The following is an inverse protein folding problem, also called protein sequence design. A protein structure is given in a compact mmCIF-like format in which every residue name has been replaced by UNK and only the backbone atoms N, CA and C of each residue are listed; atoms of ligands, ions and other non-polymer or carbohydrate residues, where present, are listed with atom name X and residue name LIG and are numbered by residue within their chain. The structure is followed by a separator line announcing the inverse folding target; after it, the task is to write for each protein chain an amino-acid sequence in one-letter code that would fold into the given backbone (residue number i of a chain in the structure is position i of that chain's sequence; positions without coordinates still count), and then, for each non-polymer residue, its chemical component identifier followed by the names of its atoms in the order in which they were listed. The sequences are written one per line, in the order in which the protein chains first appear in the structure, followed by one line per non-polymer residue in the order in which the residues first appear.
data_IF_022500102676
#
_entry.id   IF_022500102676
#
_cell.length_a   1.000
_cell.length_b   1.000
_cell.length_c   1.000
_cell.angle_alpha   90.00
_cell.angle_beta   90.00
_cell.angle_gamma   90.00
#
_symmetry.space_group_name_H-M   'P 1'
#
loop_
_entity.id
_entity.type
_entity.pdbx_description
1 polymer ?
#
# COMPACT_ATOMS: atom_id res chain seq x y z
N UNK A 1 -12.82 3.69 0.63
CA UNK A 1 -13.04 4.05 -0.58
C UNK A 1 -12.98 3.37 -1.36
N UNK A 2 -13.75 2.93 -2.38
CA UNK A 2 -13.72 1.54 -3.30
C UNK A 2 -13.54 1.94 -5.05
N UNK A 3 -12.89 1.36 -5.67
CA UNK A 3 -12.88 1.97 -7.06
C UNK A 3 -12.97 0.40 -7.75
N UNK A 4 -13.06 0.95 -9.09
CA UNK A 4 -13.02 -0.34 -10.27
C UNK A 4 -11.84 -0.71 -10.61
N UNK A 5 -11.65 -2.12 -10.82
CA UNK A 5 -10.57 -2.08 -11.83
C UNK A 5 -10.77 -2.93 -12.97
N UNK A 6 -9.48 -3.79 -13.76
CA UNK A 6 -10.17 -4.67 -14.79
C UNK A 6 -10.62 -5.88 -14.50
N UNK A 7 -11.55 -6.23 -15.19
CA UNK A 7 -12.13 -7.82 -15.51
C UNK A 7 -13.68 -7.97 -14.45
N UNK A 8 -13.99 -7.04 -13.67
CA UNK A 8 -15.08 -6.75 -13.10
C UNK A 8 -14.34 -6.84 -11.23
N UNK A 9 -13.08 -6.63 -11.53
CA UNK A 9 -12.54 -6.42 -10.33
C UNK A 9 -12.70 -5.30 -9.25
N UNK A 10 -12.81 -5.59 -8.06
CA UNK A 10 -12.97 -3.98 -7.20
C UNK A 10 -11.72 -3.85 -6.28
N UNK A 11 -11.46 -2.45 -5.75
CA UNK A 11 -10.75 -2.47 -4.89
C UNK A 11 -11.04 -1.45 -3.50
N UNK A 12 -10.76 -2.13 -2.65
CA UNK A 12 -11.62 -1.73 -1.04
C UNK A 12 -10.48 -1.00 -0.69
N UNK A 13 -9.75 0.54 -0.82
CA UNK A 13 -9.20 1.42 0.05
C UNK A 13 -9.54 2.25 1.17
N UNK A 14 -8.48 1.82 2.47
CA UNK A 14 -8.42 2.93 3.74
C UNK A 14 -8.45 4.14 3.36
N UNK A 15 -7.62 4.36 1.98
CA UNK A 15 -6.95 5.89 1.93
C UNK A 15 -7.30 6.24 0.47
N UNK A 16 -6.93 7.09 0.21
CA UNK A 16 -7.57 7.49 -1.22
C UNK A 16 -6.30 7.06 -2.39
N UNK A 17 -6.94 6.32 -3.45
CA UNK A 17 -6.13 5.48 -4.35
C UNK A 17 -5.97 6.37 -5.48
N UNK A 18 -4.60 6.15 -6.37
CA UNK A 18 -5.05 6.40 -8.05
C UNK A 18 -4.67 4.61 -8.67
N UNK A 19 -5.25 4.37 -9.47
CA UNK A 19 -5.21 3.24 -10.02
C UNK A 19 -4.98 3.37 -11.93
N UNK A 20 -3.88 2.72 -12.17
CA UNK A 20 -3.31 2.73 -13.55
C UNK A 20 -3.08 1.24 -13.84
N UNK A 21 -3.32 1.62 -15.65
CA UNK A 21 -3.53 0.22 -15.55
C UNK A 21 -2.73 -0.58 -17.05
N UNK A 22 -2.19 -1.09 -17.12
CA UNK A 22 -0.92 -1.59 -18.50
C UNK A 22 -2.10 -1.96 -19.76
N UNK A 23 -3.61 -2.57 -19.63
CA UNK A 23 -3.89 -2.70 -20.82
C UNK A 23 -4.06 -4.39 -20.89
N UNK A 24 -2.50 -5.37 -20.25
CA UNK A 24 -2.94 -6.67 -20.57
C UNK A 24 -3.29 -7.41 -19.14
N UNK A 25 -3.94 -6.52 -18.32
CA UNK A 25 -4.68 -6.90 -16.66
C UNK A 25 -3.62 -6.85 -15.55
N UNK A 26 -2.25 -5.74 -16.28
CA UNK A 26 -1.71 -5.49 -14.84
C UNK A 26 -2.23 -4.07 -14.37
N UNK A 27 -2.49 -4.18 -12.81
CA UNK A 27 -3.21 -2.70 -12.22
C UNK A 27 -2.33 -2.26 -11.31
N UNK A 28 -1.59 -1.58 -11.14
CA UNK A 28 -1.10 -0.53 -10.48
C UNK A 28 -1.17 0.47 -9.72
N UNK A 29 -1.86 0.26 -8.37
CA UNK A 29 -2.47 1.27 -7.13
C UNK A 29 -1.18 2.02 -6.46
N UNK A 30 -1.83 3.67 -6.69
CA UNK A 30 -0.57 4.37 -6.02
C UNK A 30 -1.08 5.09 -4.74
N UNK A 31 -0.91 5.33 -3.68
CA UNK A 31 -1.30 6.32 -2.53
C UNK A 31 -1.67 7.80 -2.83
N UNK A 32 -2.70 8.54 -3.11
CA UNK A 32 -2.92 9.71 -3.79
C UNK A 32 -1.98 10.78 -2.96
N UNK A 33 -1.61 10.51 -1.80
CA UNK A 33 -1.33 11.78 -0.69
C UNK A 33 -0.35 11.30 -0.04
N UNK A 34 1.20 11.31 -0.58
CA UNK A 34 2.07 11.58 0.55
C UNK A 34 2.90 12.50 0.49
N UNK A 35 2.36 13.73 1.43
CA UNK A 35 3.49 14.69 1.45
C UNK A 35 4.79 14.56 1.69
N UNK A 36 5.04 13.13 2.18
CA UNK A 36 6.49 13.17 1.99
C UNK A 36 7.38 12.74 1.19
N UNK A 37 6.96 12.98 0.14
CA UNK A 37 8.10 12.10 -1.16
C UNK A 37 9.14 13.08 -0.91
N UNK A 38 9.63 13.14 -0.52
CA UNK A 38 11.31 13.46 -0.83
C UNK A 38 11.75 12.72 -1.73
N UNK A 39 11.86 12.68 -2.80
CA UNK A 39 12.21 11.96 -4.12
C UNK A 39 11.94 10.63 -4.24
N UNK A 40 11.01 10.21 -2.97
CA UNK A 40 11.12 8.27 -3.51
C UNK A 40 9.90 7.97 -4.38
N UNK A 41 9.73 7.23 -4.86
CA UNK A 41 8.53 6.30 -5.33
C UNK A 41 7.70 6.19 -4.75
N UNK A 42 6.47 6.66 -5.04
CA UNK A 42 5.63 6.97 -4.09
C UNK A 42 4.97 5.01 -3.88
N UNK A 43 3.86 5.41 -2.94
CA UNK A 43 4.06 3.53 -1.79
C UNK A 43 2.55 2.97 -3.35
N UNK A 44 2.85 1.93 -3.35
CA UNK A 44 2.09 1.28 -4.55
C UNK A 44 1.87 0.13 -3.97
N UNK A 45 0.97 -0.78 -4.40
CA UNK A 45 0.88 -2.33 -4.94
C UNK A 45 0.54 -2.60 -6.02
N UNK A 46 0.96 -3.93 -6.55
CA UNK A 46 1.13 -4.16 -8.37
C UNK A 46 0.35 -5.34 -8.25
N UNK A 47 -0.59 -5.34 -8.80
CA UNK A 47 -1.74 -6.86 -9.24
C UNK A 47 -1.33 -7.11 -10.74
N UNK A 48 -1.76 -8.17 -11.02
CA UNK A 48 -1.79 -9.08 -12.11
C UNK A 48 -3.13 -9.52 -11.97
N UNK A 49 -4.40 -8.81 -12.89
CA UNK A 49 -5.66 -9.48 -12.67
C UNK A 49 -5.66 -10.19 -13.96
N UNK A 50 -6.82 -11.66 -14.01
CA UNK A 50 -7.64 -12.15 -15.37
C UNK A 50 -9.04 -12.11 -14.78
N UNK A 51 -9.92 -12.57 -15.45
CA UNK A 51 -11.29 -12.77 -15.52
C UNK A 51 -11.49 -14.08 -14.50
N UNK A 52 -10.83 -14.65 -14.04
CA UNK A 52 -10.76 -15.56 -12.82
C UNK A 52 -9.71 -15.86 -11.31
N UNK A 53 -8.79 -14.86 -12.40
CA UNK A 53 -7.14 -14.76 -10.61
C UNK A 53 -6.88 -13.01 -10.59
N UNK A 54 -6.65 -13.26 -9.16
CA UNK A 54 -5.50 -12.08 -8.88
C UNK A 54 -4.63 -12.46 -8.83
N UNK A 55 -3.43 -11.73 -8.73
CA UNK A 55 -2.34 -12.06 -8.37
C UNK A 55 -1.86 -11.18 -7.67
N UNK A 56 -1.52 -10.50 -6.37
CA UNK A 56 -0.67 -9.81 -6.18
C UNK A 56 1.39 -9.97 -6.46
N UNK A 57 1.29 -8.93 -7.76
CA UNK A 57 3.30 -8.64 -7.79
C UNK A 57 3.91 -8.53 -6.72
N UNK A 58 3.89 -7.13 -6.53
CA UNK A 58 4.25 -6.27 -5.23
C UNK A 58 3.54 -5.73 -4.62
N UNK A 59 3.59 -5.23 -3.42
CA UNK A 59 2.76 -4.11 -2.58
C UNK A 59 4.47 -3.29 -1.95
N UNK A 60 4.37 -1.96 -1.15
CA UNK A 60 4.93 -1.64 -0.65
C UNK A 60 4.88 -1.71 0.91
N UNK A 61 6.15 -1.26 2.12
CA UNK A 61 6.11 -1.41 3.16
C UNK A 61 4.83 -0.79 3.92
N UNK A 62 4.42 0.64 3.12
CA UNK A 62 2.90 0.69 3.64
C UNK A 62 1.40 -0.04 3.47
N UNK A 63 1.99 -1.06 3.13
CA UNK A 63 0.59 -1.68 3.15
C UNK A 63 0.79 -2.71 4.33
N UNK A 64 -0.45 -2.75 5.36
CA UNK A 64 -0.22 -3.43 6.47
C UNK A 64 -1.36 -4.88 6.10
N UNK A 65 -1.89 -4.86 5.27
CA UNK A 65 -2.37 -6.01 4.78
C UNK A 65 -3.65 -6.12 3.56
N UNK A 66 -3.28 -7.03 2.87
CA UNK A 66 -4.14 -7.38 1.36
C UNK A 66 -4.87 -8.19 1.85
N UNK A 67 -5.97 -8.70 1.25
CA UNK A 67 -7.19 -9.50 1.33
C UNK A 67 -7.76 -9.76 -0.15
N UNK A 68 -7.63 -11.01 -0.64
CA UNK A 68 -8.40 -11.15 -1.87
C UNK A 68 -9.25 -11.80 -1.72
N UNK A 69 -10.48 -11.52 -2.43
CA UNK A 69 -11.30 -12.77 -1.92
C UNK A 69 -12.52 -13.27 -3.80
N UNK A 70 -13.22 -14.28 -3.54
CA UNK A 70 -13.80 -14.95 -4.33
C UNK A 70 -15.49 -13.94 -5.15
N UNK A 71 -15.51 -13.19 -4.83
CA UNK A 71 -16.18 -11.95 -4.94
C UNK A 71 -15.81 -11.04 -5.66
N UNK A 72 -14.68 -11.12 -6.57
CA UNK A 72 -13.52 -10.09 -7.36
C UNK A 72 -13.37 -9.02 -6.42
N UNK A 73 -12.77 -9.18 -5.16
CA UNK A 73 -12.50 -7.95 -4.51
C UNK A 73 -11.14 -7.99 -4.04
N UNK A 74 -10.47 -6.51 -4.08
CA UNK A 74 -9.06 -6.71 -3.20
C UNK A 74 -9.58 -5.54 -2.47
N UNK A 75 -8.96 -6.07 -0.74
CA UNK A 75 -9.37 -5.33 0.44
C UNK A 75 -7.79 -4.46 0.72
N UNK A 76 -7.31 -3.42 0.23
CA UNK A 76 -6.16 -2.79 0.70
C UNK A 76 -6.15 -2.21 2.31
N UNK A 77 -5.43 -2.39 3.11
CA UNK A 77 -4.92 -1.44 4.13
C UNK A 77 -3.18 -0.84 4.29
N UNK A 78 -3.75 0.60 3.77
CA UNK A 78 -2.41 1.25 4.28
C UNK A 78 -2.28 1.41 5.42
N UNK A 79 -0.97 1.99 6.33
CA UNK A 79 -0.30 2.47 6.94
C UNK A 79 -1.27 4.01 7.30
N UNK A 80 -1.88 3.86 8.68
CA UNK A 80 -2.63 5.05 8.41
C UNK A 80 -1.70 6.84 8.73
N UNK A 81 -0.50 6.76 9.24
CA UNK A 81 -0.08 7.77 9.63
C UNK A 81 2.03 7.41 9.67
N UNK A 82 2.38 7.58 8.95
CA UNK A 82 3.78 8.00 9.45
C UNK A 82 3.98 9.60 10.02
N UNK A 83 3.51 10.11 10.24
CA UNK A 83 3.40 11.45 10.33
C UNK A 83 2.59 11.97 11.68
N UNK A 84 1.85 10.90 12.33
CA UNK A 84 1.15 11.57 13.74
C UNK A 84 2.53 10.57 14.82
N UNK A 85 3.43 9.53 13.97
CA UNK A 85 4.73 9.11 15.19
C UNK A 85 5.35 9.76 14.64
N UNK A 86 5.73 10.35 14.16
CA UNK A 86 7.20 11.65 13.61
C UNK A 86 7.05 12.58 14.72
N UNK A 87 6.36 12.72 16.10
CA UNK A 87 7.18 13.03 17.50
C UNK A 87 8.14 11.93 17.13
N UNK A 88 9.22 12.37 16.21
CA UNK A 88 10.51 11.90 17.00
C UNK A 88 11.08 12.98 18.35
N UNK A 89 10.59 11.86 19.39
CA UNK A 89 11.46 12.33 20.33
C UNK A 89 12.32 12.20 20.18
N UNK A 90 13.45 13.05 20.03
CA UNK A 90 15.03 12.74 20.06
C UNK A 90 15.47 11.57 21.38
N UNK A 91 14.52 10.27 21.23
CA UNK A 91 15.33 9.20 22.22
C UNK A 91 16.36 9.14 22.26
N UNK A 92 17.21 9.69 23.54
CA UNK A 92 18.34 9.71 24.11
C UNK A 92 18.65 7.94 23.71
N UNK A 93 20.40 7.99 22.89
CA UNK A 93 20.72 6.82 23.26
C UNK A 93 21.46 6.45 24.03
N UNK A 94 20.76 5.73 24.87
CA UNK A 94 21.44 5.21 26.10
C UNK A 94 22.49 3.70 25.87
N UNK A 95 23.90 3.88 25.50
CA UNK A 95 25.11 3.06 25.53
C UNK A 95 24.77 2.11 26.90
N UNK A 96 24.29 1.05 26.85
CA UNK A 96 24.46 0.02 27.91
C UNK A 96 25.77 -0.20 27.47
N UNK A 97 26.86 0.20 28.40
CA UNK A 97 28.35 -0.57 28.62
C UNK A 97 27.89 -1.25 29.56
N UNK A 98 27.91 -2.68 29.30
CA UNK A 98 28.35 -4.27 30.36
C UNK A 98 29.35 -3.90 31.47
N UNK A 99 28.57 -4.01 32.33
CA UNK A 99 30.14 -3.58 33.69
C UNK A 99 30.37 -4.78 33.60
N UNK A 100 31.89 -5.04 34.30
CA UNK A 100 33.03 -5.99 34.35
C UNK A 100 32.32 -6.80 35.41
#
# INVERSE_FOLDING_TARGET
MEKELAFGWKVQSNQEVRVFRDGEGGIALFLEENPFNFGGEPPSCLFKLTEEECELQSFSNFVTSVKITLEKQVQIKWQKDFVENLSAEEGVFAFQQEQE
#
